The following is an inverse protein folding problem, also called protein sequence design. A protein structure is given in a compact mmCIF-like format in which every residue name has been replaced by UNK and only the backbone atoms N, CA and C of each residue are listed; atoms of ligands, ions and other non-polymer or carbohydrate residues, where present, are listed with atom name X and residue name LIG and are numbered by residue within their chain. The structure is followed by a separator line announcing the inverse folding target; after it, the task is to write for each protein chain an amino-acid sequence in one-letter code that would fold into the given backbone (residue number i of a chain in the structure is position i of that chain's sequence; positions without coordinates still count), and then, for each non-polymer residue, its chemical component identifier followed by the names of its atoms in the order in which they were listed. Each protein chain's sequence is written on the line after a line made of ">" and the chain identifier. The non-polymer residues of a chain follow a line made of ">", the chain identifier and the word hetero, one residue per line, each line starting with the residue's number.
data_IF_277677192375
#
_entry.id   IF_277677192375
#
_cell.length_a   1.000
_cell.length_b   1.000
_cell.length_c   1.000
_cell.angle_alpha   90.00
_cell.angle_beta   90.00
_cell.angle_gamma   90.00
#
_symmetry.space_group_name_H-M   'P 1'
#
loop_
_entity.id
_entity.type
_entity.pdbx_description
1 polymer ?
#
# COMPACT_ATOMS: atom_id res chain seq x y z
N UNK A 1 22.14 6.83 4.71
CA UNK A 1 21.89 7.49 5.34
C UNK A 1 20.64 6.50 7.24
N UNK A 2 20.98 6.41 7.66
CA UNK A 2 20.23 5.16 8.64
C UNK A 2 18.72 5.98 8.97
N UNK A 3 17.48 5.10 8.92
CA UNK A 3 15.93 5.60 9.15
C UNK A 3 16.19 6.10 10.99
N UNK A 4 15.99 6.94 11.25
CA UNK A 4 15.29 7.03 12.61
C UNK A 4 14.43 6.88 13.34
N UNK A 5 14.53 5.23 13.60
CA UNK A 5 13.49 4.61 13.97
C UNK A 5 12.46 4.97 14.82
N UNK A 6 12.95 5.91 15.75
CA UNK A 6 11.94 6.16 17.04
C UNK A 6 11.12 7.39 16.34
N UNK A 7 11.42 8.10 15.52
CA UNK A 7 10.70 9.64 14.70
C UNK A 7 9.77 9.09 13.86
N UNK A 8 10.10 7.51 13.00
CA UNK A 8 9.72 6.94 12.17
C UNK A 8 8.48 6.45 12.89
N UNK A 9 8.36 5.65 13.62
CA UNK A 9 7.21 5.21 14.59
C UNK A 9 5.95 5.89 14.79
N UNK A 10 6.31 7.46 15.30
CA UNK A 10 5.39 8.59 15.74
C UNK A 10 4.71 9.47 14.37
N UNK A 11 5.11 9.22 13.45
CA UNK A 11 5.00 10.15 12.38
C UNK A 11 4.90 8.76 10.96
N UNK A 12 4.76 7.70 10.71
CA UNK A 12 4.95 7.07 9.90
C UNK A 12 5.44 7.30 8.01
N UNK A 13 5.61 8.24 8.03
CA UNK A 13 6.36 8.70 6.97
C UNK A 13 7.90 8.74 6.73
N UNK A 14 7.85 8.34 5.72
CA UNK A 14 9.52 8.23 5.46
C UNK A 14 9.96 9.37 4.09
N UNK A 15 10.69 9.96 4.35
CA UNK A 15 11.36 11.11 3.26
C UNK A 15 12.63 11.42 3.44
N UNK A 16 13.81 11.06 2.46
CA UNK A 16 14.97 11.42 2.07
C UNK A 16 15.34 11.53 0.73
N UNK A 17 16.76 12.06 0.58
CA UNK A 17 17.02 12.39 -0.44
C UNK A 17 18.58 12.11 -0.58
N UNK A 18 18.75 10.81 -0.82
CA UNK A 18 20.18 9.78 -0.93
C UNK A 18 20.56 8.88 -2.60
N UNK A 19 21.58 8.93 -2.81
CA UNK A 19 21.93 7.48 -3.70
C UNK A 19 21.06 6.34 -3.66
N UNK A 20 20.70 5.73 -4.39
CA UNK A 20 19.15 4.20 -4.62
C UNK A 20 20.17 3.24 -3.46
N UNK A 21 21.68 2.90 -3.63
CA UNK A 21 21.53 1.93 -2.38
C UNK A 21 21.65 2.09 -0.72
N UNK A 22 20.92 3.60 -0.74
CA UNK A 22 21.28 3.95 0.24
C UNK A 22 19.68 4.42 1.02
N UNK A 23 18.64 4.57 -0.01
CA UNK A 23 17.48 3.92 -0.07
C UNK A 23 16.67 2.60 -0.06
N UNK A 24 17.91 1.76 -0.52
CA UNK A 24 17.34 0.32 -0.38
C UNK A 24 17.59 -0.04 1.03
N UNK A 25 18.35 0.33 1.33
CA UNK A 25 18.68 -0.05 2.96
C UNK A 25 17.73 0.41 3.53
N UNK A 26 17.55 1.57 3.25
CA UNK A 26 16.47 2.41 4.44
C UNK A 26 15.21 1.07 4.09
N UNK A 27 14.51 0.97 3.17
CA UNK A 27 13.79 0.48 2.78
C UNK A 27 13.76 -1.06 3.33
N UNK A 28 15.01 -1.75 3.13
CA UNK A 28 14.79 -2.88 3.75
C UNK A 28 14.80 -3.02 5.27
N UNK A 29 15.22 -1.69 5.89
CA UNK A 29 15.21 -1.43 7.28
C UNK A 29 13.53 -1.21 7.75
N UNK A 30 12.70 -0.63 6.87
CA UNK A 30 11.11 -0.76 6.95
C UNK A 30 10.34 -1.64 6.79
N UNK A 31 11.20 -3.19 5.74
CA UNK A 31 10.47 -4.22 5.46
C UNK A 31 10.69 -4.98 6.70
N UNK A 32 11.98 -4.78 7.42
CA UNK A 32 12.29 -5.94 8.48
C UNK A 32 11.30 -5.14 9.94
N UNK A 33 11.13 -3.89 9.83
CA UNK A 33 10.33 -3.62 10.91
C UNK A 33 9.09 -3.62 11.09
N UNK A 34 8.53 -4.04 9.70
CA UNK A 34 7.35 -4.64 9.49
C UNK A 34 7.26 -5.74 9.99
N UNK A 35 7.77 -6.98 8.80
CA UNK A 35 8.02 -8.40 9.57
C UNK A 35 7.97 -8.89 11.23
N UNK A 36 8.76 -7.86 11.54
CA UNK A 36 8.64 -8.06 12.81
C UNK A 36 7.50 -7.56 13.77
N UNK A 37 6.73 -6.04 13.39
CA UNK A 37 5.36 -6.15 13.86
C UNK A 37 4.12 -7.51 13.83
N UNK A 38 4.23 -7.88 12.31
CA UNK A 38 3.42 -8.89 11.73
C UNK A 38 3.92 -10.12 12.56
N UNK A 39 4.78 -10.79 12.69
CA UNK A 39 5.34 -12.04 13.48
C UNK A 39 4.73 -11.83 15.18
N UNK A 40 5.02 -10.34 16.08
CA UNK A 40 4.87 -10.03 17.02
C UNK A 40 2.95 -10.44 16.78
N UNK A 41 2.14 -9.61 16.80
CA UNK A 41 0.87 -9.62 15.98
C UNK A 41 0.12 -11.49 15.82
N UNK A 42 1.10 -12.12 15.34
CA UNK A 42 0.91 -13.53 14.75
C UNK A 42 1.06 -14.50 15.95
N UNK A 43 2.36 -13.81 17.12
CA UNK A 43 2.12 -14.74 18.35
C UNK A 43 1.64 -14.45 19.18
N UNK A 44 0.94 -13.28 19.23
CA UNK A 44 -0.08 -12.74 20.48
C UNK A 44 -1.30 -13.63 19.85
N UNK A 45 -1.64 -13.37 18.73
CA UNK A 45 -2.83 -13.81 18.49
C UNK A 45 -2.63 -15.41 18.67
N UNK A 46 -2.09 -16.42 18.40
CA UNK A 46 -1.64 -17.62 18.20
C UNK A 46 -1.94 -17.86 19.99
N UNK A 47 -1.08 -17.24 20.63
CA UNK A 47 -0.97 -17.03 22.50
C UNK A 47 -1.87 -16.89 22.80
N UNK A 48 -2.75 -16.06 22.95
CA UNK A 48 -4.16 -14.79 23.06
C UNK A 48 -5.29 -16.21 23.10
N UNK A 49 -5.36 -16.61 21.83
CA UNK A 49 -5.92 -17.61 21.27
C UNK A 49 -6.17 -19.14 22.34
N UNK A 50 -4.83 -19.70 22.66
CA UNK A 50 -4.33 -20.94 23.45
C UNK A 50 -4.33 -20.61 25.02
N UNK A 51 -4.92 -19.94 25.53
CA UNK A 51 -4.72 -18.83 26.47
C UNK A 51 -5.76 -18.80 26.66
N UNK A 52 -6.46 -18.38 26.18
CA UNK A 52 -8.25 -17.61 26.60
C UNK A 52 -9.24 -18.52 26.43
N UNK A 53 -8.85 -19.27 25.92
CA UNK A 53 -10.39 -20.77 25.32
C UNK A 53 -10.16 -21.46 26.29
N UNK A 54 -8.84 -22.11 26.95
CA UNK A 54 -8.77 -23.39 27.55
C UNK A 54 -9.32 -22.32 28.92
N UNK A 55 -8.61 -21.19 29.21
CA UNK A 55 -8.75 -20.52 30.71
C UNK A 55 -10.66 -20.45 30.85
N UNK A 56 -11.36 -19.89 29.47
CA UNK A 56 -12.43 -19.48 29.65
C UNK A 56 -13.52 -20.77 29.88
N UNK A 57 -12.89 -22.14 28.95
CA UNK A 57 -13.79 -23.10 29.12
C UNK A 57 -13.51 -23.97 30.60
N UNK A 58 -12.56 -23.72 31.23
CA UNK A 58 -12.22 -24.30 32.65
C UNK A 58 -12.88 -23.23 33.83
N UNK A 59 -13.15 -22.17 32.92
CA UNK A 59 -13.53 -21.21 34.37
C UNK A 59 -15.35 -21.69 34.31
N UNK A 60 -15.69 -21.95 33.19
CA UNK A 60 -16.86 -21.97 32.36
C UNK A 60 -17.80 -23.62 32.98
N UNK A 61 -16.94 -24.46 33.16
CA UNK A 61 -16.91 -25.58 33.59
C UNK A 61 -16.91 -25.79 35.11
N UNK A 62 -16.12 -24.84 36.06
CA UNK A 62 -15.79 -24.90 37.12
C UNK A 62 -17.21 -23.90 37.86
N UNK A 63 -17.65 -23.03 37.26
CA UNK A 63 -18.91 -22.65 37.10
C UNK A 63 -20.12 -23.35 37.37
N UNK A 64 -20.25 -24.35 36.02
CA UNK A 64 -21.44 -25.27 36.25
C UNK A 64 -21.60 -26.05 37.32
N UNK A 65 -20.43 -26.62 37.74
CA UNK A 65 -20.15 -27.93 39.08
C UNK A 65 -20.44 -26.73 40.16
N UNK A 66 -19.88 -25.87 40.49
CA UNK A 66 -20.37 -25.34 41.65
C UNK A 66 -21.90 -24.74 41.53
N UNK A 67 -22.42 -24.26 40.41
CA UNK A 67 -23.63 -24.27 40.57
C UNK A 67 -24.67 -24.82 40.88
N UNK A 68 -24.43 -26.27 40.29
CA UNK A 68 -25.39 -27.41 40.23
C UNK A 68 -24.91 -28.15 41.52
N UNK A 69 -23.86 -27.90 42.35
CA UNK A 69 -23.72 -28.51 43.69
C UNK A 69 -23.91 -27.48 45.15
N UNK A 70 -23.91 -26.31 44.79
CA UNK A 70 -24.88 -25.19 45.29
C UNK A 70 -26.05 -25.72 45.77
N UNK A 71 -26.93 -26.42 44.77
CA UNK A 71 -28.32 -26.57 44.95
C UNK A 71 -28.72 -27.80 45.81
N UNK A 72 -27.38 -28.89 46.06
CA UNK A 72 -27.42 -30.28 46.63
C UNK A 72 -26.59 -30.70 47.77
N UNK A 73 -26.36 -29.39 48.26
CA UNK A 73 -25.44 -29.66 49.93
C UNK A 73 -24.21 -31.09 49.98
N UNK A 74 -24.13 -31.27 48.82
CA UNK A 74 -23.21 -32.23 48.47
C UNK A 74 -21.50 -32.28 48.07
N UNK A 75 -21.34 -31.02 48.40
CA UNK A 75 -19.98 -30.85 48.15
C UNK A 75 -19.20 -30.62 49.44
N UNK A 76 -17.99 -31.70 49.36
CA UNK A 76 -17.00 -31.81 50.15
C UNK A 76 -15.67 -30.55 50.49
N UNK A 77 -15.70 -30.41 52.05
CA UNK A 77 -14.16 -29.10 51.69
C UNK A 77 -13.15 -29.32 50.89
N UNK A 78 -12.83 -30.73 50.11
CA UNK A 78 -11.94 -31.06 49.47
C UNK A 78 -12.31 -30.75 48.02
N UNK A 79 -13.50 -30.81 47.34
CA UNK A 79 -14.08 -30.47 46.39
C UNK A 79 -14.31 -28.72 46.41
N UNK A 80 -14.62 -28.19 47.39
CA UNK A 80 -14.61 -26.81 47.44
C UNK A 80 -13.25 -26.18 46.81
N UNK A 81 -12.54 -26.98 47.86
CA UNK A 81 -10.75 -26.01 47.58
C UNK A 81 -10.12 -26.40 46.28
N UNK A 82 -10.80 -27.28 45.48
CA UNK A 82 -10.47 -28.05 44.17
C UNK A 82 -11.03 -27.12 43.03
N UNK A 83 -12.49 -26.78 43.69
CA UNK A 83 -12.93 -25.91 42.38
C UNK A 83 -12.79 -24.15 42.61
N UNK A 84 -12.08 -23.80 43.62
CA UNK A 84 -11.66 -22.29 44.09
C UNK A 84 -10.25 -22.49 43.18
N UNK A 85 -9.60 -23.64 43.75
CA UNK A 85 -8.08 -23.46 42.87
C UNK A 85 -8.11 -23.18 40.84
N UNK A 86 -9.07 -24.36 40.50
CA UNK A 86 -9.39 -24.62 39.23
C UNK A 86 -9.92 -23.61 38.76
N UNK A 87 -11.09 -22.99 39.14
CA UNK A 87 -12.01 -21.82 39.24
C UNK A 87 -10.75 -20.13 38.39
N UNK A 88 -10.06 -20.42 39.42
CA UNK A 88 -9.03 -19.46 39.93
C UNK A 88 -8.08 -19.15 38.51
N UNK A 89 -7.18 -20.27 38.20
CA UNK A 89 -6.47 -20.96 37.62
C UNK A 89 -7.27 -20.48 36.03
N UNK A 90 -8.27 -20.68 35.70
CA UNK A 90 -9.17 -20.61 34.84
C UNK A 90 -9.62 -19.00 34.22
N UNK A 91 -10.00 -18.22 35.30
CA UNK A 91 -10.24 -17.22 35.43
C UNK A 91 -8.28 -16.71 35.06
N UNK A 92 -7.68 -16.50 35.15
CA UNK A 92 -6.51 -16.44 35.72
C UNK A 92 -5.53 -16.19 34.03
N UNK A 93 -6.29 -17.10 33.62
CA UNK A 93 -5.87 -17.62 31.69
C UNK A 93 -6.77 -16.88 31.17
N UNK A 94 -7.85 -16.55 31.07
CA UNK A 94 -8.55 -15.86 30.51
C UNK A 94 -8.76 -14.26 30.51
N UNK A 95 -8.21 -14.29 31.55
CA UNK A 95 -7.21 -12.51 31.98
C UNK A 95 -6.49 -12.41 30.91
N UNK A 96 -5.19 -13.17 31.46
CA UNK A 96 -4.04 -13.06 30.83
C UNK A 96 -4.08 -13.07 28.57
N UNK A 97 -5.14 -14.03 28.86
CA UNK A 97 -5.12 -14.15 27.42
C UNK A 97 -6.28 -12.82 26.54
N UNK A 98 -6.98 -12.35 27.41
CA UNK A 98 -7.38 -11.19 27.27
C UNK A 98 -6.63 -9.89 26.97
N UNK A 99 -6.09 -9.56 27.80
CA UNK A 99 -4.72 -8.93 27.88
C UNK A 99 -3.91 -8.96 26.49
N UNK A 100 -3.21 -9.98 26.01
CA UNK A 100 -2.79 -10.42 25.11
C UNK A 100 -3.29 -10.01 24.09
N UNK A 101 -4.77 -10.06 23.93
CA UNK A 101 -5.63 -9.26 22.53
C UNK A 101 -5.27 -7.75 23.01
N UNK A 102 -5.69 -7.14 23.74
CA UNK A 102 -5.50 -6.00 23.88
C UNK A 102 -4.16 -5.39 23.26
N UNK A 103 -3.09 -6.06 23.76
CA UNK A 103 -2.20 -5.52 23.63
C UNK A 103 -1.62 -5.94 21.91
N UNK A 104 -1.86 -7.18 21.14
CA UNK A 104 -2.20 -6.78 19.76
C UNK A 104 -2.61 -6.06 19.11
N UNK A 105 -4.10 -5.29 19.93
CA UNK A 105 -4.81 -4.36 19.35
C UNK A 105 -3.78 -3.22 19.18
N UNK A 106 -2.88 -2.86 20.24
CA UNK A 106 -1.84 -1.53 20.33
C UNK A 106 -0.78 -1.68 19.31
N UNK A 107 -0.72 -3.03 18.53
CA UNK A 107 0.36 -3.39 17.71
C UNK A 107 -0.35 -2.71 16.57
N UNK A 108 -1.38 -2.99 15.98
CA UNK A 108 -1.93 -2.71 14.53
C UNK A 108 -1.57 -1.55 14.26
N UNK A 109 -1.35 -0.28 14.35
CA UNK A 109 -0.66 0.56 14.12
C UNK A 109 0.71 0.22 13.65
N UNK A 110 1.58 -0.52 14.27
CA UNK A 110 2.49 -0.60 13.35
C UNK A 110 3.12 -1.37 12.33
N UNK A 111 2.18 -2.26 11.53
CA UNK A 111 1.39 -2.80 10.53
C UNK A 111 1.40 -2.11 9.40
N UNK A 112 2.54 -1.98 8.61
CA UNK A 112 2.67 -1.09 7.51
C UNK A 112 2.12 -2.04 5.71
N UNK A 113 1.78 -1.20 5.44
CA UNK A 113 1.21 -1.46 4.10
C UNK A 113 2.36 -2.13 3.02
N UNK A 114 2.81 -3.27 3.09
CA UNK A 114 3.62 -4.20 2.29
C UNK A 114 3.74 -3.76 1.02
N UNK A 115 2.76 -2.79 0.41
CA UNK A 115 2.70 -2.45 -1.33
C UNK A 115 3.45 -1.06 -0.92
N UNK A 116 3.93 -0.50 -0.51
CA UNK A 116 4.25 1.07 -0.34
C UNK A 116 5.79 0.86 -0.46
N UNK A 117 6.22 0.43 0.84
CA UNK A 117 7.69 0.47 0.05
C UNK A 117 8.24 -0.90 -0.58
N UNK A 118 7.28 -1.65 -0.82
CA UNK A 118 7.70 -2.75 -1.96
C UNK A 118 7.99 -2.09 -3.26
N UNK A 119 6.89 -1.02 -3.92
CA UNK A 119 6.84 -0.04 -4.57
C UNK A 119 8.24 0.56 -5.10
N UNK A 120 8.57 1.32 -3.95
CA UNK A 120 9.65 1.88 -3.54
C UNK A 120 10.85 1.30 -4.29
N UNK A 121 10.73 -0.22 -3.68
CA UNK A 121 12.06 -1.20 -3.40
C UNK A 121 12.30 -1.25 -5.31
N UNK A 122 11.22 -1.79 -5.77
CA UNK A 122 11.17 -2.49 -7.37
C UNK A 122 11.96 -0.84 -8.44
N UNK A 123 10.68 0.12 -7.85
CA UNK A 123 11.00 1.32 -8.78
C UNK A 123 12.51 1.89 -8.43
N UNK A 124 13.15 1.97 -7.40
CA UNK A 124 14.37 2.18 -7.04
C UNK A 124 15.57 0.90 -7.90
N UNK A 125 15.38 0.13 -8.13
CA UNK A 125 16.23 -1.00 -8.16
C UNK A 125 16.27 -1.22 -9.95
N UNK A 126 15.10 -0.95 -10.44
CA UNK A 126 14.83 -0.55 -11.86
C UNK A 126 15.35 1.26 -12.13
N UNK A 127 15.43 1.65 -11.69
CA UNK A 127 15.75 2.92 -11.82
C UNK A 127 17.38 3.22 -12.07
N UNK A 128 17.78 1.89 -10.97
CA UNK A 128 19.79 2.37 -10.88
C UNK A 128 20.45 2.47 -12.12
N UNK A 129 19.91 1.30 -13.01
CA UNK A 129 20.73 1.28 -13.83
C UNK A 129 20.69 2.56 -15.15
N UNK A 130 20.05 3.57 -15.01
CA UNK A 130 19.91 4.36 -15.06
C UNK A 130 20.36 5.97 -14.62
N UNK A 131 20.93 5.53 -14.03
CA UNK A 131 21.01 6.77 -12.59
C UNK A 131 22.62 6.94 -12.78
N UNK A 132 23.38 8.07 -12.68
CA UNK A 132 24.64 8.04 -12.16
C UNK A 132 24.80 7.45 -10.47
N UNK A 133 26.04 6.70 -10.46
CA UNK A 133 26.24 5.77 -8.93
C UNK A 133 25.67 6.85 -7.91
N UNK A 134 26.10 8.13 -7.60
CA UNK A 134 25.97 9.11 -6.59
C UNK A 134 24.68 9.60 -7.09
N UNK A 135 24.03 9.72 -8.13
CA UNK A 135 22.64 10.88 -8.36
C UNK A 135 21.73 10.55 -7.16
N UNK A 136 21.47 11.80 -6.54
CA UNK A 136 20.58 11.77 -5.19
C UNK A 136 19.09 11.73 -5.45
N UNK A 137 18.45 10.55 -5.32
CA UNK A 137 16.94 10.20 -5.21
C UNK A 137 16.76 10.94 -4.28
N UNK A 138 15.10 11.73 -4.58
CA UNK A 138 14.22 11.95 -3.40
C UNK A 138 13.06 11.27 -3.34
N UNK A 139 12.79 10.37 -1.92
CA UNK A 139 11.56 9.39 -1.66
C UNK A 139 10.90 10.34 -0.52
N UNK A 140 9.65 10.26 -1.23
CA UNK A 140 8.64 10.49 0.16
C UNK A 140 7.92 9.52 -0.07
N UNK A 141 7.45 9.02 1.25
CA UNK A 141 6.43 7.67 1.66
C UNK A 141 5.83 7.99 2.65
N UNK A 142 4.44 8.00 2.87
CA UNK A 142 3.65 8.19 3.70
C UNK A 142 2.92 6.86 3.71
N UNK A 143 3.14 6.09 4.82
CA UNK A 143 2.87 4.74 5.36
C UNK A 143 1.72 4.69 5.98
N UNK A 144 1.07 5.49 6.58
CA UNK A 144 -0.53 5.67 7.34
C UNK A 144 -0.94 5.25 6.58
N UNK A 145 -2.29 4.30 7.07
CA UNK A 145 -3.63 4.08 6.40
C UNK A 145 -4.24 5.35 5.66
N UNK A 146 -4.58 4.77 4.30
CA UNK A 146 -5.34 6.05 3.81
C UNK A 146 -6.53 6.50 4.49
N UNK A 147 -7.35 5.93 4.70
CA UNK A 147 -8.17 6.47 5.60
C UNK A 147 -8.42 7.15 6.72
N UNK A 148 -6.61 7.75 7.30
CA UNK A 148 -6.73 8.67 8.49
C UNK A 148 -7.50 9.47 8.08
N UNK A 149 -8.49 10.36 9.05
CA UNK A 149 -8.87 12.01 8.82
C UNK A 149 -8.24 12.81 8.22
N UNK A 150 -6.61 13.47 8.60
CA UNK A 150 -6.16 14.31 8.35
C UNK A 150 -5.93 13.95 6.46
N UNK A 151 -6.60 12.92 6.34
CA UNK A 151 -6.42 12.37 4.79
C UNK A 151 -8.24 12.68 4.26
N UNK A 152 -8.95 13.19 4.91
CA UNK A 152 -10.15 13.25 4.87
C UNK A 152 -10.63 14.48 3.76
N UNK A 153 -11.21 14.32 2.50
CA UNK A 153 -11.42 15.33 1.74
C UNK A 153 -12.67 15.89 1.88
N UNK A 154 -13.82 14.82 2.12
CA UNK A 154 -15.23 15.64 1.92
C UNK A 154 -16.04 14.44 2.57
N UNK A 155 -17.00 14.68 3.51
CA UNK A 155 -18.03 13.64 4.09
C UNK A 155 -19.27 14.66 3.50
N UNK A 156 -20.60 13.34 2.11
CA UNK A 156 -21.05 13.71 2.10
C UNK A 156 -22.23 12.79 1.93
N UNK A 157 -23.48 13.13 1.77
CA UNK A 157 -24.94 12.00 1.82
C UNK A 157 -25.34 11.62 0.10
N UNK A 158 -24.61 10.37 0.05
CA UNK A 158 -24.81 10.12 -1.27
C UNK A 158 -25.61 8.72 -1.42
N UNK A 159 -27.21 9.39 -1.89
CA UNK A 159 -28.14 8.59 -1.40
C UNK A 159 -29.16 8.51 -0.31
N UNK A 160 -28.62 7.09 0.43
CA UNK A 160 -29.06 6.89 1.50
C UNK A 160 -27.51 6.45 2.71
N UNK A 161 -26.18 6.67 1.95
CA UNK A 161 -25.06 6.19 2.70
C UNK A 161 -24.16 7.49 2.67
N UNK A 162 -23.93 7.69 3.94
CA UNK A 162 -22.95 8.68 4.78
C UNK A 162 -21.27 8.36 3.85
N UNK A 163 -21.18 8.76 3.33
CA UNK A 163 -20.10 8.77 2.73
C UNK A 163 -18.77 9.56 2.56
N UNK A 164 -17.72 9.12 3.23
CA UNK A 164 -16.43 9.85 3.45
C UNK A 164 -15.55 9.79 2.07
N UNK A 165 -14.92 10.43 1.78
CA UNK A 165 -13.78 10.68 0.60
C UNK A 165 -12.53 11.00 1.50
N UNK A 166 -11.51 10.09 0.92
CA UNK A 166 -10.33 10.42 1.07
C UNK A 166 -9.33 10.55 -0.07
N UNK A 167 -8.24 11.46 0.12
CA UNK A 167 -7.30 11.17 -0.95
C UNK A 167 -5.71 11.18 -0.28
N UNK A 168 -5.30 10.29 -0.09
CA UNK A 168 -3.79 10.03 0.02
C UNK A 168 -2.87 10.17 -0.82
N UNK A 169 -2.10 11.02 -0.85
CA UNK A 169 -0.69 11.63 -1.69
C UNK A 169 0.30 10.47 -1.41
N UNK A 170 0.63 9.10 -1.05
CA UNK A 170 1.32 8.22 -0.03
C UNK A 170 2.86 8.47 -1.10
N UNK A 171 2.56 8.83 -2.15
CA UNK A 171 4.33 8.25 -2.93
C UNK A 171 4.99 9.59 -3.67
N UNK A 172 5.84 9.56 -3.16
CA UNK A 172 6.14 10.46 -4.54
C UNK A 172 8.31 9.92 -4.72
N UNK A 173 8.65 9.67 -6.11
CA UNK A 173 9.83 9.11 -6.14
C UNK A 173 10.27 10.44 -7.22
N UNK A 174 11.49 11.47 -6.89
CA UNK A 174 11.82 12.56 -7.80
C UNK A 174 13.55 12.11 -7.76
N UNK A 175 14.16 11.96 -9.17
CA UNK A 175 15.61 11.86 -9.90
C UNK A 175 15.65 12.63 -10.97
N UNK A 176 17.17 12.40 -11.17
CA UNK A 176 17.70 13.04 -12.38
C UNK A 176 18.42 11.81 -13.15
N UNK A 177 18.00 11.55 -14.63
CA UNK A 177 18.41 10.56 -15.07
C UNK A 177 19.43 10.85 -16.10
N UNK A 178 20.49 10.24 -16.17
CA UNK A 178 21.93 10.01 -16.62
C UNK A 178 22.12 10.75 -18.11
N UNK A 179 20.76 11.13 -18.40
CA UNK A 179 20.30 11.89 -19.85
C UNK A 179 20.02 13.12 -19.65
N UNK A 180 19.80 13.29 -18.34
CA UNK A 180 19.60 14.81 -17.42
C UNK A 180 18.27 15.05 -17.40
N UNK A 181 17.41 14.33 -18.07
CA UNK A 181 16.11 14.32 -17.86
C UNK A 181 15.48 14.28 -16.36
N UNK A 182 14.48 14.62 -16.28
CA UNK A 182 14.40 14.76 -15.03
C UNK A 182 12.68 14.25 -14.76
N UNK A 183 13.27 12.92 -13.61
CA UNK A 183 11.69 12.28 -13.55
C UNK A 183 10.97 12.19 -11.95
N UNK A 184 9.47 12.69 -12.64
CA UNK A 184 8.97 12.49 -11.43
C UNK A 184 7.82 11.05 -11.28
N UNK A 185 7.83 10.27 -10.25
CA UNK A 185 6.76 9.62 -9.95
C UNK A 185 5.86 9.26 -8.77
N UNK A 186 4.82 8.99 -8.75
CA UNK A 186 3.86 9.75 -8.19
C UNK A 186 2.75 9.26 -7.87
N UNK A 187 2.33 8.44 -6.86
CA UNK A 187 1.02 7.50 -6.66
C UNK A 187 0.06 8.42 -5.12
N UNK A 188 -1.13 8.06 -5.68
CA UNK A 188 -2.14 8.99 -4.73
C UNK A 188 -3.57 7.69 -4.69
N UNK A 189 -3.84 7.16 -3.74
CA UNK A 189 -5.24 6.70 -3.01
C UNK A 189 -6.30 7.24 -3.27
N UNK A 190 -7.47 7.33 -3.75
CA UNK A 190 -8.88 7.62 -3.23
C UNK A 190 -9.35 6.37 -2.88
N UNK A 191 -10.13 6.79 -1.48
CA UNK A 191 -10.79 5.90 -0.97
C UNK A 191 -11.83 6.29 -0.50
N UNK A 192 -13.17 6.11 -0.69
CA UNK A 192 -14.36 6.12 -0.54
C UNK A 192 -15.17 5.31 0.06
N UNK A 193 -15.12 5.31 1.94
CA UNK A 193 -16.11 4.57 3.06
C UNK A 193 -17.21 5.24 2.71
N UNK A 194 -18.50 4.28 2.74
CA UNK A 194 -19.93 4.25 3.10
C UNK A 194 -20.43 3.86 3.98
N UNK A 195 -20.95 3.78 4.80
CA UNK A 195 -21.71 3.56 6.11
C UNK A 195 -23.42 4.03 6.06
N UNK A 196 -23.67 3.24 6.01
CA UNK A 196 -25.40 3.21 6.60
C UNK A 196 -25.83 2.44 7.76
N UNK A 197 -26.98 3.09 9.17
CA UNK A 197 -27.47 2.06 10.15
C UNK A 197 -28.66 1.99 9.57
N UNK A 198 -29.23 1.12 10.49
CA UNK A 198 -30.42 1.42 10.57
C UNK A 198 -30.85 0.26 11.60
N UNK A 199 -32.01 0.56 12.50
CA UNK A 199 -32.50 0.72 13.93
C UNK A 199 -33.82 -0.33 13.60
N UNK A 200 -33.81 -1.99 14.19
CA UNK A 200 -35.03 -2.50 14.07
C UNK A 200 -35.76 -1.59 14.98
N UNK A 201 -37.55 -2.41 15.37
CA UNK A 201 -38.37 -2.68 16.12
C UNK A 201 -38.30 -2.68 17.52
N UNK A 202 -37.33 -3.32 17.25
CA UNK A 202 -36.72 -3.85 18.79
C UNK A 202 -35.76 -3.30 18.95
N UNK A 203 -35.39 -2.01 18.94
CA UNK A 203 -34.30 -1.50 18.85
C UNK A 203 -32.90 -1.73 18.50
N UNK A 204 -32.57 -2.89 17.93
CA UNK A 204 -31.43 -3.39 17.51
C UNK A 204 -31.04 -2.48 16.42
N UNK A 205 -29.88 -2.18 16.34
CA UNK A 205 -28.97 -1.48 15.55
C UNK A 205 -28.04 -2.29 14.51
N UNK A 206 -28.38 -2.06 13.29
CA UNK A 206 -27.00 -2.80 12.20
C UNK A 206 -26.84 -1.57 11.57
N UNK A 207 -25.51 -1.87 11.77
CA UNK A 207 -24.65 -0.95 10.29
C UNK A 207 -24.29 -2.02 9.13
N UNK A 208 -23.82 -1.13 8.09
CA UNK A 208 -23.68 -1.36 7.13
C UNK A 208 -22.38 -0.93 6.50
N UNK A 209 -21.46 -1.34 6.13
CA UNK A 209 -20.17 -0.71 5.46
C UNK A 209 -19.37 -1.34 4.33
N UNK A 210 -19.49 -0.55 3.12
CA UNK A 210 -18.49 -0.22 1.77
C UNK A 210 -17.61 0.13 2.22
N UNK A 211 -16.37 -0.57 1.29
CA UNK A 211 -15.58 0.68 0.53
C UNK A 211 -14.93 0.25 -1.00
N UNK A 212 -14.63 1.33 -1.73
CA UNK A 212 -14.49 1.94 -2.80
C UNK A 212 -12.94 2.21 -2.61
N UNK A 213 -12.05 1.64 -3.31
CA UNK A 213 -10.67 2.62 -3.81
C UNK A 213 -10.23 2.11 -5.01
N UNK A 214 -9.40 3.58 -5.55
CA UNK A 214 -8.45 3.09 -6.77
C UNK A 214 -7.14 3.89 -6.35
N UNK A 215 -6.03 3.41 -7.24
CA UNK A 215 -4.87 4.03 -7.23
C UNK A 215 -4.95 5.21 -8.53
N UNK A 216 -3.84 6.20 -8.41
CA UNK A 216 -4.12 7.00 -9.76
C UNK A 216 -1.88 6.98 -9.45
N UNK A 217 -1.20 6.73 -10.82
CA UNK A 217 -0.19 6.34 -10.48
C UNK A 217 0.12 7.24 -12.00
N UNK A 218 1.01 8.66 -11.82
CA UNK A 218 1.79 9.54 -12.54
C UNK A 218 3.24 9.38 -12.62
N UNK A 219 3.65 9.34 -14.06
CA UNK A 219 4.96 9.26 -14.33
C UNK A 219 4.71 10.98 -15.26
N UNK A 220 5.80 11.89 -14.91
CA UNK A 220 6.18 12.72 -15.34
C UNK A 220 7.73 12.94 -15.45
N UNK A 221 8.14 13.70 -17.07
CA UNK A 221 9.45 13.39 -17.55
C UNK A 221 9.81 15.12 -17.93
N UNK A 222 10.57 16.24 -17.63
CA UNK A 222 10.44 17.11 -17.76
C UNK A 222 12.40 17.27 -18.29
N UNK A 223 12.26 17.64 -19.50
CA UNK A 223 13.52 17.24 -20.41
C UNK A 223 13.89 19.32 -20.90
N UNK A 224 15.00 18.83 -21.14
CA UNK A 224 15.27 20.65 -22.20
C UNK A 224 14.92 20.64 -23.40
N UNK A 225 13.49 21.47 -23.77
CA UNK A 225 12.82 22.02 -24.59
C UNK A 225 14.09 22.16 -26.13
N UNK A 226 15.19 22.50 -25.95
CA UNK A 226 16.09 22.80 -27.25
C UNK A 226 16.59 21.43 -27.58
N UNK A 227 16.76 20.19 -26.55
CA UNK A 227 16.92 19.09 -27.47
C UNK A 227 15.68 17.90 -27.89
N UNK A 228 14.42 19.00 -27.76
CA UNK A 228 13.37 18.14 -28.30
C UNK A 228 12.47 18.92 -29.14
N UNK A 229 12.67 19.64 -29.84
CA UNK A 229 11.48 20.27 -30.88
C UNK A 229 10.82 20.25 -31.13
N UNK A 230 9.60 20.53 -31.10
CA UNK A 230 8.06 20.54 -31.82
C UNK A 230 7.72 19.70 -30.60
N UNK A 231 8.39 19.05 -29.45
CA UNK A 231 7.53 18.23 -28.33
C UNK A 231 5.95 18.29 -28.06
N UNK A 232 5.45 19.42 -28.02
CA UNK A 232 4.31 20.04 -27.88
C UNK A 232 3.21 19.37 -28.57
N UNK A 233 3.76 19.63 -30.14
CA UNK A 233 2.52 19.01 -31.05
C UNK A 233 2.45 17.64 -31.22
N UNK A 234 3.40 16.54 -30.14
CA UNK A 234 3.20 15.02 -30.51
C UNK A 234 1.41 14.66 -29.56
N UNK A 235 1.00 15.81 -28.99
CA UNK A 235 0.28 15.33 -28.01
C UNK A 235 -1.06 13.56 -28.56
N UNK A 236 -1.18 13.53 -29.89
CA UNK A 236 -2.00 12.48 -30.28
C UNK A 236 -0.85 11.28 -30.35
N UNK A 237 0.31 11.61 -30.36
CA UNK A 237 1.37 10.49 -31.07
C UNK A 237 1.64 10.36 -29.73
N UNK A 238 1.67 10.59 -28.67
CA UNK A 238 2.09 10.37 -27.55
C UNK A 238 1.39 9.46 -26.73
N UNK A 239 -0.10 9.69 -26.95
CA UNK A 239 -1.13 9.30 -26.35
C UNK A 239 -1.28 7.75 -27.08
N UNK A 240 -0.76 7.87 -28.73
CA UNK A 240 -1.05 6.46 -29.37
C UNK A 240 0.06 5.31 -29.24
N UNK A 241 1.29 5.86 -28.69
CA UNK A 241 2.34 5.59 -28.53
C UNK A 241 2.39 4.39 -26.98
N UNK A 242 1.04 5.23 -26.22
CA UNK A 242 1.17 4.79 -24.73
C UNK A 242 1.04 3.16 -24.92
N UNK A 243 1.69 2.68 -24.08
CA UNK A 243 1.37 1.16 -23.81
C UNK A 243 1.05 0.58 -22.22
N UNK A 244 0.39 0.66 -21.68
CA UNK A 244 -0.34 0.31 -20.04
C UNK A 244 -0.42 -1.44 -20.96
N UNK A 245 -0.62 -2.21 -18.83
CA UNK A 245 -0.93 -3.24 -19.00
C UNK A 245 -2.55 -3.34 -19.43
N UNK A 246 -2.97 -4.63 -19.97
CA UNK A 246 -4.43 -4.74 -20.39
C UNK A 246 -5.32 -3.85 -19.30
N UNK A 247 -5.47 -4.14 -18.00
CA UNK A 247 -6.62 -3.80 -16.85
C UNK A 247 -6.18 -2.54 -16.73
N UNK A 248 -4.84 -1.65 -17.18
CA UNK A 248 -4.60 -0.25 -16.38
C UNK A 248 -5.42 0.68 -17.73
N UNK A 249 -6.43 1.44 -16.70
CA UNK A 249 -6.74 2.72 -17.68
C UNK A 249 -6.07 3.27 -17.63
N UNK A 250 -5.88 3.84 -18.43
CA UNK A 250 -4.92 5.45 -19.18
C UNK A 250 -5.85 6.94 -18.78
N UNK A 251 -5.71 7.62 -17.56
CA UNK A 251 -6.61 8.94 -17.58
C UNK A 251 -5.74 10.05 -18.14
N UNK A 252 -4.79 10.46 -18.19
CA UNK A 252 -4.27 11.41 -19.30
C UNK A 252 -3.18 11.55 -19.52
N UNK A 253 -2.99 12.00 -20.94
CA UNK A 253 -1.83 12.86 -21.49
C UNK A 253 -1.54 14.00 -21.35
N UNK A 254 -0.64 14.33 -21.10
CA UNK A 254 -0.37 16.14 -20.85
C UNK A 254 1.16 16.00 -21.31
N UNK A 255 1.26 17.26 -22.74
CA UNK A 255 2.53 16.67 -23.58
C UNK A 255 2.92 18.65 -23.73
N UNK A 256 3.82 19.23 -23.11
CA UNK A 256 4.39 20.35 -23.56
C UNK A 256 6.11 20.46 -23.78
N UNK A 257 6.49 21.91 -24.67
CA UNK A 257 7.67 21.59 -25.43
C UNK A 257 8.68 20.94 -24.18
N UNK A 258 8.53 20.96 -22.77
CA UNK A 258 9.97 20.60 -21.85
C UNK A 258 9.22 19.48 -21.29
N UNK A 259 7.63 19.08 -21.12
CA UNK A 259 7.33 17.92 -19.98
C UNK A 259 6.25 17.16 -20.73
N UNK A 260 6.29 15.75 -20.61
CA UNK A 260 5.68 14.84 -20.96
C UNK A 260 4.94 14.21 -19.46
N UNK A 261 3.90 14.26 -19.63
CA UNK A 261 3.05 13.48 -18.37
C UNK A 261 1.80 12.39 -18.92
N UNK A 262 2.12 11.05 -18.27
CA UNK A 262 1.34 10.21 -18.01
C UNK A 262 0.64 9.93 -17.04
N UNK A 263 -0.75 9.91 -16.94
CA UNK A 263 -1.55 9.58 -15.81
C UNK A 263 -2.25 7.97 -15.87
N UNK A 264 -2.08 7.05 -15.34
CA UNK A 264 -2.85 5.83 -15.40
C UNK A 264 -3.83 6.00 -13.68
N UNK A 265 -4.89 4.72 -13.83
CA UNK A 265 -5.74 4.19 -12.76
C UNK A 265 -5.53 3.06 -12.78
N UNK A 266 -5.32 2.73 -11.37
CA UNK A 266 -4.94 0.97 -11.12
C UNK A 266 -6.36 0.87 -10.19
N UNK A 267 -6.95 -0.61 -10.17
CA UNK A 267 -7.55 -1.06 -8.90
C UNK A 267 -7.19 -0.47 -7.47
N UNK A 268 -8.35 -0.64 -6.51
CA UNK A 268 -7.52 -0.48 -4.69
C UNK A 268 -6.93 -1.93 -4.12
N UNK A 269 -7.06 -2.94 -5.27
CA UNK A 269 -6.20 -4.09 -4.97
C UNK A 269 -4.90 -4.41 -5.82
N UNK A 270 -4.11 -3.37 -6.25
CA UNK A 270 -2.93 -3.50 -7.08
C UNK A 270 -1.30 -3.97 -5.82
N UNK A 271 -0.56 -4.17 -6.45
CA UNK A 271 0.43 -4.59 -6.01
C UNK A 271 1.24 -4.01 -6.51
N UNK A 272 2.24 -4.27 -5.43
CA UNK A 272 4.07 -3.41 -6.17
C UNK A 272 4.86 -4.37 -7.01
N UNK A 273 4.78 -6.12 -7.25
CA UNK A 273 4.96 -6.74 -7.90
C UNK A 273 4.05 -7.60 -7.68
N UNK A 274 3.65 -8.46 -8.22
CA UNK A 274 3.23 -10.35 -8.56
C UNK A 274 3.77 -11.00 -8.18
N UNK A 275 4.02 -11.68 -7.06
CA UNK A 275 4.46 -12.64 -6.55
C UNK A 275 4.90 -14.28 -7.59
N UNK A 276 3.55 -13.71 -8.28
CA UNK A 276 3.50 -15.22 -9.49
C UNK A 276 3.43 -14.22 -10.87
N UNK A 277 3.30 -14.51 -12.00
CA UNK A 277 2.78 -14.28 -13.20
C UNK A 277 1.84 -14.89 -13.67
N UNK A 278 0.76 -14.39 -14.09
CA UNK A 278 -0.56 -15.26 -14.98
C UNK A 278 0.19 -15.76 -16.26
N UNK A 279 -0.24 -17.00 -15.49
CA UNK A 279 0.03 -18.29 -16.59
C UNK A 279 1.40 -19.42 -15.89
N UNK A 280 1.69 -19.25 -14.59
CA UNK A 280 2.22 -20.04 -14.26
C UNK A 280 1.57 -21.93 -13.62
N UNK A 281 1.91 -22.81 -14.57
CA UNK A 281 1.02 -23.66 -14.79
C UNK A 281 1.44 -25.02 -13.30
N UNK A 282 1.92 -24.19 -12.56
CA UNK A 282 1.42 -24.89 -10.96
C UNK A 282 0.73 -24.03 -10.48
N UNK A 283 0.11 -22.98 -10.66
CA UNK A 283 -0.97 -22.28 -9.95
C UNK A 283 -2.49 -22.94 -10.10
N UNK A 284 -2.87 -22.93 -8.72
CA UNK A 284 -4.22 -23.87 -9.34
C UNK A 284 -5.25 -23.01 -10.05
N UNK A 285 -6.42 -23.24 -10.90
CA UNK A 285 -6.85 -22.39 -11.56
C UNK A 285 -8.09 -21.17 -10.76
N UNK A 286 -8.46 -21.16 -9.69
CA UNK A 286 -8.80 -20.71 -8.75
C UNK A 286 -7.98 -19.20 -8.42
N UNK A 287 -7.17 -19.60 -8.29
CA UNK A 287 -6.19 -18.62 -7.64
C UNK A 287 -5.92 -17.56 -9.31
N UNK A 288 -5.93 -18.42 -10.98
CA UNK A 288 -5.44 -17.22 -11.89
C UNK A 288 -6.40 -15.62 -11.92
N UNK A 289 -7.70 -15.87 -10.95
CA UNK A 289 -8.66 -15.02 -11.06
C UNK A 289 -7.58 -13.64 -9.66
N UNK A 290 -7.82 -14.29 -8.97
CA UNK A 290 -6.33 -13.75 -7.50
C UNK A 290 -5.50 -13.36 -7.74
N UNK A 291 -4.84 -13.75 -9.04
CA UNK A 291 -3.81 -13.79 -8.86
C UNK A 291 -3.53 -12.51 -10.40
N UNK A 292 -3.98 -11.75 -10.68
CA UNK A 292 -4.57 -10.65 -11.83
C UNK A 292 -4.65 -9.26 -11.17
N UNK A 293 -3.80 -9.32 -9.89
CA UNK A 293 -3.85 -7.47 -9.41
C UNK A 293 -3.23 -6.84 -10.40
N UNK A 294 -3.68 -5.47 -10.49
CA UNK A 294 -2.83 -4.55 -11.20
C UNK A 294 -1.32 -4.25 -10.56
N UNK A 295 -0.25 -4.69 -11.38
CA UNK A 295 1.53 -4.51 -11.14
C UNK A 295 1.56 -2.91 -11.32
N UNK A 296 1.75 -1.99 -9.98
CA UNK A 296 1.93 -0.81 -10.23
C UNK A 296 3.91 -0.35 -10.63
N UNK A 297 4.79 -1.49 -10.40
CA UNK A 297 5.99 -0.97 -10.96
C UNK A 297 5.94 -1.26 -12.39
N UNK A 298 5.59 -2.48 -13.11
CA UNK A 298 5.09 -2.73 -14.65
C UNK A 298 4.42 -1.69 -15.00
N UNK A 299 3.25 -0.93 -14.48
CA UNK A 299 2.74 0.57 -14.85
C UNK A 299 4.10 1.64 -15.14
N UNK A 300 4.14 1.57 -13.87
CA UNK A 300 4.95 2.90 -13.70
C UNK A 300 6.66 2.76 -14.95
N UNK A 301 6.72 1.82 -15.20
CA UNK A 301 7.85 1.38 -16.23
C UNK A 301 7.66 1.45 -17.43
N UNK A 302 6.47 1.08 -17.73
CA UNK A 302 5.58 0.80 -19.28
C UNK A 302 5.41 2.77 -19.88
N UNK A 303 4.92 3.10 -18.63
CA UNK A 303 4.38 4.57 -18.61
C UNK A 303 5.88 5.49 -18.96
N UNK A 304 7.09 5.23 -18.31
CA UNK A 304 8.13 5.83 -18.52
C UNK A 304 8.98 4.78 -20.10
N UNK A 305 8.78 4.12 -20.27
CA UNK A 305 9.31 3.83 -21.56
C UNK A 305 8.57 4.41 -22.66
N UNK A 306 7.00 4.35 -22.52
CA UNK A 306 6.57 5.07 -23.55
C UNK A 306 6.54 6.56 -23.98
N UNK A 307 6.60 7.28 -22.66
CA UNK A 307 7.55 8.59 -22.29
C UNK A 307 8.80 8.51 -23.39
N UNK A 308 9.57 7.52 -23.04
CA UNK A 308 11.10 7.80 -23.80
C UNK A 308 10.77 7.38 -25.38
N UNK A 309 10.29 6.87 -26.15
CA UNK A 309 9.76 6.34 -26.86
C UNK A 309 9.15 7.75 -27.88
N UNK A 310 8.30 8.73 -26.97
CA UNK A 310 8.22 9.47 -27.78
C UNK A 310 9.03 10.78 -27.55
N UNK A 311 9.90 10.94 -26.53
CA UNK A 311 11.03 11.76 -26.78
C UNK A 311 12.21 10.97 -27.26
N UNK A 312 12.57 9.39 -27.75
CA UNK A 312 12.96 9.47 -28.55
C UNK A 312 12.81 9.58 -30.16
N UNK A 313 11.59 9.96 -30.48
CA UNK A 313 11.14 10.09 -31.82
C UNK A 313 11.13 11.49 -32.46
N UNK A 314 10.69 12.34 -31.16
CA UNK A 314 11.54 13.95 -31.54
C UNK A 314 12.88 13.96 -31.73
N UNK A 315 13.37 13.61 -30.76
CA UNK A 315 15.16 13.88 -31.50
C UNK A 315 15.69 13.32 -32.75
N UNK A 316 15.10 12.18 -33.35
CA UNK A 316 15.30 11.68 -34.19
C UNK A 316 14.89 12.73 -35.32
N UNK A 317 13.60 13.04 -35.18
CA UNK A 317 13.14 14.07 -36.60
C UNK A 317 14.07 15.39 -36.37
N UNK A 318 14.31 15.76 -35.04
CA UNK A 318 15.27 17.04 -35.28
C UNK A 318 16.30 16.67 -35.73
N UNK A 319 16.95 15.40 -36.01
CA UNK A 319 18.64 15.41 -36.23
C UNK A 319 18.29 15.27 -38.09
N UNK A 320 17.28 14.54 -38.28
CA UNK A 320 16.83 14.63 -39.73
C UNK A 320 16.09 15.47 -40.29
N UNK A 321 15.79 16.51 -39.77
CA UNK A 321 15.98 17.48 -40.13
C UNK A 321 17.05 18.72 -40.15
N UNK A 322 17.87 18.62 -39.50
CA UNK A 322 18.81 19.46 -39.35
C UNK A 322 19.86 19.27 -40.73
N UNK A 323 19.74 17.73 -40.48
CA UNK A 323 20.86 17.02 -41.97
C UNK A 323 19.97 17.55 -42.93
N UNK A 324 18.86 17.55 -43.59
CA UNK A 324 17.86 18.25 -44.45
C UNK A 324 18.25 19.25 -44.81
N UNK A 325 18.47 19.92 -43.46
CA UNK A 325 18.77 21.57 -43.68
C UNK A 325 20.00 22.02 -44.45
N UNK A 326 21.38 21.65 -43.75
CA UNK A 326 22.38 21.23 -44.27
C UNK A 326 22.42 20.80 -46.32
N UNK A 327 21.68 19.90 -46.17
CA UNK A 327 21.78 19.50 -47.79
C UNK A 327 20.88 20.65 -49.04
N UNK A 328 20.14 21.31 -48.70
CA UNK A 328 20.29 22.87 -49.45
C UNK A 328 21.17 23.44 -49.63
N UNK A 329 22.16 23.73 -51.31
CA UNK A 329 23.07 24.63 -51.10
C UNK A 329 21.98 26.16 -51.22
N UNK A 330 22.72 27.28 -51.13
CA UNK A 330 21.90 28.73 -51.56
C UNK A 330 21.80 28.71 -52.96
#
# INVERSE_FOLDING_TARGET
>A
MAVNVSRFHELFRYQSRAPVPDLLKDMEVLSQLDARAEGQRRALEWTGWSTALPGGVIAMVTYGVWAGAVDRDEITDAGAQLLKVTGGVGGALLVVGLLLFLWRYTLKPRDLDNRRYGLAQVLLRRLEMDLAPDAPVRLKLDLRAPDVLDKRVKQDMVGWWNTDFFIDPWFTLETRLADGAFVRIRMVEQVQKRERSKTSASGKSRTKTKRKGFARLEVSVRVKPERYPGLERLKIRATSATRLPRKVELERVRVAAGRLTLRARLSDEWVARPMREPGDPEAPAFWHQALAKDDASRTATMMLLSIYQVLGYTRRRAKLQAARGRRKPA
#
